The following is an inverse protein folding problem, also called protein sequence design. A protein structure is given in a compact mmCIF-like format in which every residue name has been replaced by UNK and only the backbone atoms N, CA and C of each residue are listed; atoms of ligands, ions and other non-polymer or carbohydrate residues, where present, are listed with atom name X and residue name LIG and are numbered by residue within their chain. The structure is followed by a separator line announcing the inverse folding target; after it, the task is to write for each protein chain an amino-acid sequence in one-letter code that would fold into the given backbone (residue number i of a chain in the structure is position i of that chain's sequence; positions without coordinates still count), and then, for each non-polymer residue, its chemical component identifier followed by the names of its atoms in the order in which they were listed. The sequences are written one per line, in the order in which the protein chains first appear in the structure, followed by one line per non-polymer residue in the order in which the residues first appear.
data_IF_015196750750
#
_entry.id   IF_015196750750
#
_cell.length_a   1.000
_cell.length_b   1.000
_cell.length_c   1.000
_cell.angle_alpha   90.00
_cell.angle_beta   90.00
_cell.angle_gamma   90.00
#
_symmetry.space_group_name_H-M   'P 1'
#
loop_
_entity.id
_entity.type
_entity.pdbx_description
1 polymer ?
#
# COMPACT_ATOMS: atom_id res chain seq x y z
N UNK A 1 27.30 14.34 -4.77
CA UNK A 1 26.91 13.90 -4.24
C UNK A 1 25.78 12.79 -4.01
N UNK A 2 25.63 12.39 -3.25
CA UNK A 2 25.13 10.88 -2.87
C UNK A 2 23.78 10.82 -3.02
N UNK A 3 23.40 9.89 -3.95
CA UNK A 3 22.24 9.83 -4.02
C UNK A 3 20.94 9.65 -3.18
N UNK A 4 20.05 9.89 -2.53
CA UNK A 4 18.97 9.49 -1.90
C UNK A 4 17.53 9.10 -2.52
N UNK A 5 17.16 7.72 -2.35
CA UNK A 5 15.80 7.55 -3.02
C UNK A 5 15.05 7.06 -2.19
N UNK A 6 13.84 7.00 -1.82
CA UNK A 6 12.52 6.41 -0.93
C UNK A 6 11.81 5.85 -2.33
N UNK A 7 11.50 4.82 -1.67
CA UNK A 7 10.45 4.14 -2.23
C UNK A 7 9.17 4.03 -1.16
N UNK A 8 8.19 4.59 -1.34
CA UNK A 8 6.72 4.37 -0.60
C UNK A 8 5.89 2.82 -1.19
N UNK A 9 5.51 2.40 -0.46
CA UNK A 9 4.67 1.19 -0.92
C UNK A 9 3.42 1.77 0.67
N UNK A 10 1.70 1.52 -0.12
CA UNK A 10 0.39 1.66 0.68
C UNK A 10 0.38 0.22 0.79
N UNK A 11 0.24 -0.45 2.81
CA UNK A 11 -0.14 -1.26 3.10
C UNK A 11 -1.30 -1.69 2.23
N UNK A 12 -1.37 -3.17 1.85
CA UNK A 12 -2.65 -3.53 1.42
C UNK A 12 -3.72 -2.62 1.07
N UNK A 13 -3.19 -2.04 0.39
CA UNK A 13 -3.54 -0.44 -0.39
C UNK A 13 -5.39 -0.55 -0.84
N UNK A 14 -5.84 -1.55 -1.39
CA UNK A 14 -7.84 -1.55 -1.53
C UNK A 14 -8.12 -1.97 -0.26
N UNK A 15 -8.04 -3.28 0.05
CA UNK A 15 -8.38 -3.81 1.35
C UNK A 15 -7.98 -2.82 2.85
N UNK A 16 -7.05 -1.97 2.87
CA UNK A 16 -7.08 -0.99 3.83
C UNK A 16 -8.29 0.39 3.69
N UNK A 17 -7.95 0.48 2.13
CA UNK A 17 -9.29 1.96 2.25
C UNK A 17 -10.23 1.56 2.46
N UNK A 18 -10.87 0.19 1.97
CA UNK A 18 -11.99 -0.03 2.11
C UNK A 18 -12.27 -0.47 3.83
N UNK A 19 -11.19 -0.92 4.70
CA UNK A 19 -11.45 -1.04 6.40
C UNK A 19 -11.40 0.38 7.49
N UNK A 20 -11.04 1.24 6.08
CA UNK A 20 -11.25 2.59 6.80
C UNK A 20 -12.59 3.03 6.44
N UNK A 21 -13.09 2.44 5.11
CA UNK A 21 -14.77 2.63 4.93
C UNK A 21 -15.83 1.88 5.91
N UNK A 22 -15.11 0.72 6.28
CA UNK A 22 -16.35 -0.30 6.72
C UNK A 22 -15.39 -0.85 8.19
N UNK A 23 -15.22 0.03 9.34
CA UNK A 23 -14.53 0.00 10.85
C UNK A 23 -15.39 -1.36 11.42
N UNK A 24 -16.44 -2.15 11.19
CA UNK A 24 -17.10 -2.82 11.56
C UNK A 24 -16.59 -3.98 11.41
N UNK A 25 -15.79 -4.19 10.14
CA UNK A 25 -15.49 -5.51 9.15
C UNK A 25 -13.42 -5.27 10.03
N UNK A 26 -12.94 -4.87 10.99
CA UNK A 26 -12.21 -4.57 11.47
C UNK A 26 -12.02 -5.97 12.96
N UNK A 27 -10.65 -6.50 12.54
CA UNK A 27 -10.96 -7.80 13.24
C UNK A 27 -11.33 -9.33 12.51
N UNK A 28 -11.94 -9.11 11.27
CA UNK A 28 -12.38 -10.52 10.25
C UNK A 28 -11.05 -10.36 8.72
N UNK A 29 -11.31 -11.37 8.20
CA UNK A 29 -10.50 -11.11 7.70
C UNK A 29 -11.16 -10.80 5.93
N UNK A 30 -10.94 -9.61 5.62
CA UNK A 30 -11.20 -9.08 4.12
C UNK A 30 -10.37 -9.04 3.10
N UNK A 31 -11.13 -8.99 2.27
CA UNK A 31 -10.12 -9.14 0.63
C UNK A 31 -11.22 -8.36 -0.39
N UNK A 32 -10.29 -7.62 -1.02
CA UNK A 32 -11.23 -6.91 -2.55
C UNK A 32 -10.98 -7.77 -3.25
N UNK A 33 -12.09 -7.80 -4.18
CA UNK A 33 -12.02 -8.98 -5.28
C UNK A 33 -13.73 -8.64 -6.71
N UNK A 34 -12.99 -8.29 -7.62
CA UNK A 34 -13.63 -8.32 -8.93
C UNK A 34 -15.28 -9.24 -8.76
N UNK A 35 -15.81 -8.45 -9.82
CA UNK A 35 -17.35 -9.42 -9.85
C UNK A 35 -17.17 -10.45 -10.90
N UNK A 36 -18.07 -11.45 -9.80
CA UNK A 36 -18.15 -12.97 -10.28
C UNK A 36 -18.51 -13.24 -11.43
N UNK A 37 -19.21 -12.26 -12.29
CA UNK A 37 -19.80 -12.02 -13.73
C UNK A 37 -19.09 -12.19 -14.78
N UNK A 38 -17.87 -11.20 -14.85
CA UNK A 38 -16.81 -11.28 -15.62
C UNK A 38 -15.91 -11.58 -16.29
N UNK A 39 -14.79 -12.48 -15.07
CA UNK A 39 -14.25 -13.37 -15.15
C UNK A 39 -13.81 -14.26 -14.12
N UNK A 40 -14.76 -15.29 -13.59
CA UNK A 40 -14.45 -16.07 -12.35
C UNK A 40 -14.26 -15.08 -11.06
N UNK A 41 -14.16 -13.90 -10.94
CA UNK A 41 -13.40 -13.23 -10.26
C UNK A 41 -12.54 -13.22 -9.39
N UNK A 42 -11.36 -12.64 -9.31
CA UNK A 42 -10.31 -12.82 -8.64
C UNK A 42 -9.98 -12.00 -7.32
N UNK A 43 -8.69 -12.11 -6.23
CA UNK A 43 -8.79 -11.41 -5.00
C UNK A 43 -7.34 -10.16 -5.81
N UNK A 44 -8.14 -9.12 -5.90
CA UNK A 44 -7.08 -7.90 -5.78
C UNK A 44 -6.05 -7.57 -5.32
N UNK A 45 -6.69 -7.27 -3.56
CA UNK A 45 -6.01 -7.17 -2.40
C UNK A 45 -6.69 -8.34 -1.48
N UNK A 46 -5.96 -7.89 -0.20
CA UNK A 46 -6.75 -8.89 1.01
C UNK A 46 -5.71 -8.20 2.42
N UNK A 47 -6.48 -7.99 3.38
CA UNK A 47 -5.97 -7.57 4.36
C UNK A 47 -4.82 -9.11 5.39
N UNK A 48 -4.38 -8.55 6.40
CA UNK A 48 -3.32 -9.35 7.05
C UNK A 48 -4.07 -10.75 7.35
N UNK A 49 -5.35 -10.52 8.21
CA UNK A 49 -5.81 -11.70 8.58
C UNK A 49 -6.49 -12.59 7.20
N UNK A 50 -6.84 -12.14 6.16
CA UNK A 50 -7.00 -12.92 5.46
C UNK A 50 -5.63 -13.71 4.59
N UNK A 51 -4.51 -12.63 4.59
CA UNK A 51 -3.30 -13.00 4.19
C UNK A 51 -2.96 -14.31 5.05
N UNK A 52 -3.06 -13.98 6.56
CA UNK A 52 -2.39 -15.44 7.71
C UNK A 52 -3.03 -16.25 7.44
N UNK A 53 -4.59 -16.48 6.92
CA UNK A 53 -5.55 -17.74 6.47
C UNK A 53 -5.35 -18.04 5.47
N UNK A 54 -4.23 -17.62 4.64
CA UNK A 54 -3.48 -17.98 3.53
C UNK A 54 -4.13 -17.60 2.09
N UNK A 55 -5.03 -16.56 2.23
CA UNK A 55 -5.66 -15.88 0.58
C UNK A 55 -4.14 -15.32 0.04
N UNK A 56 -4.49 -15.46 -0.85
CA UNK A 56 -3.17 -14.66 -1.52
C UNK A 56 -3.73 -14.02 -3.09
N UNK A 57 -3.83 -12.82 -3.70
CA UNK A 57 -3.80 -11.63 -5.04
C UNK A 57 -4.18 -12.66 -6.30
N UNK A 58 -4.38 -12.95 -7.16
CA UNK A 58 -4.84 -13.51 -8.26
C UNK A 58 -5.54 -14.94 -8.18
N UNK A 59 -6.00 -15.66 -6.71
CA UNK A 59 -6.70 -16.45 -6.09
C UNK A 59 -8.20 -16.08 -6.30
N UNK A 60 -8.62 -17.43 -7.32
CA UNK A 60 -9.93 -17.29 -7.32
C UNK A 60 -10.81 -16.89 -6.19
N UNK A 61 -12.19 -16.10 -6.47
CA UNK A 61 -13.05 -15.93 -5.26
C UNK A 61 -13.42 -17.56 -4.46
N UNK A 62 -14.02 -18.58 -5.51
CA UNK A 62 -14.21 -19.61 -4.88
C UNK A 62 -12.81 -20.33 -4.24
N UNK A 63 -11.72 -20.28 -4.84
CA UNK A 63 -10.62 -20.55 -3.96
C UNK A 63 -10.32 -20.39 -2.71
N UNK A 64 -10.22 -18.92 -2.59
CA UNK A 64 -10.40 -17.99 -1.26
C UNK A 64 -11.29 -17.92 -0.36
N UNK A 65 -12.28 -18.38 -0.69
CA UNK A 65 -13.50 -18.84 0.50
C UNK A 65 -13.12 -20.36 0.89
N UNK A 66 -13.19 -21.44 -0.06
CA UNK A 66 -12.62 -22.80 0.41
C UNK A 66 -11.47 -22.46 1.09
N UNK A 67 -10.60 -21.63 1.28
CA UNK A 67 -9.19 -21.39 1.96
C UNK A 67 -9.52 -20.88 3.71
N UNK A 68 -10.51 -19.79 3.16
CA UNK A 68 -11.04 -19.04 4.47
C UNK A 68 -12.21 -18.37 4.01
N UNK A 69 -13.31 -19.79 5.27
CA UNK A 69 -15.05 -19.55 4.80
C UNK A 69 -15.25 -18.73 5.17
N UNK A 70 -14.55 -17.70 6.59
CA UNK A 70 -15.15 -16.62 7.12
C UNK A 70 -14.99 -14.99 6.19
N UNK A 71 -13.81 -15.47 5.07
CA UNK A 71 -13.35 -14.38 4.53
C UNK A 71 -14.71 -13.26 3.81
N UNK A 72 -14.68 -11.95 4.63
CA UNK A 72 -15.82 -11.37 3.43
C UNK A 72 -14.93 -10.51 2.15
N UNK A 73 -15.78 -10.54 1.08
CA UNK A 73 -15.38 -10.22 0.01
C UNK A 73 -15.87 -8.86 -0.34
N UNK A 74 -15.29 -7.61 -0.76
CA UNK A 74 -16.27 -6.91 -1.08
C UNK A 74 -15.42 -6.29 -2.55
N UNK A 75 -16.83 -5.36 -3.25
CA UNK A 75 -16.32 -5.36 -4.68
C UNK A 75 -15.38 -3.93 -4.51
N UNK A 76 -14.22 -4.14 -5.84
CA UNK A 76 -13.43 -2.80 -5.46
C UNK A 76 -14.19 -1.46 -6.42
N UNK A 77 -13.92 -0.43 -5.06
CA UNK A 77 -13.95 0.83 -5.56
C UNK A 77 -12.98 1.92 -6.11
N UNK A 78 -13.15 1.93 -7.41
CA UNK A 78 -11.37 2.07 -8.41
C UNK A 78 -11.08 3.90 -7.73
N UNK A 79 -12.44 4.12 -7.66
CA UNK A 79 -12.53 5.97 -7.69
C UNK A 79 -11.98 6.38 -6.61
N UNK A 80 -12.46 5.42 -5.24
CA UNK A 80 -11.99 5.59 -3.55
C UNK A 80 -10.63 5.46 -3.93
N UNK A 81 -10.33 4.39 -4.58
CA UNK A 81 -8.79 4.26 -4.05
C UNK A 81 -7.67 5.29 -4.87
N UNK A 82 -8.14 5.74 -6.33
CA UNK A 82 -7.54 7.16 -6.80
C UNK A 82 -7.66 8.05 -5.91
N UNK A 83 -8.63 8.32 -5.48
CA UNK A 83 -8.53 9.53 -4.53
C UNK A 83 -7.54 9.30 -2.84
N UNK A 84 -7.53 8.40 -2.43
CA UNK A 84 -6.79 8.35 -1.27
C UNK A 84 -5.18 7.97 -2.11
N UNK A 85 -5.00 7.26 -3.20
CA UNK A 85 -3.66 7.54 -3.92
C UNK A 85 -3.10 9.16 -4.19
N UNK A 86 -4.15 9.46 -4.47
CA UNK A 86 -3.75 11.00 -5.44
C UNK A 86 -3.33 11.87 -3.55
N UNK A 87 -4.12 11.70 -2.54
CA UNK A 87 -3.88 12.80 -1.00
C UNK A 87 -2.70 11.94 -0.44
N UNK A 88 -2.34 10.84 -0.73
CA UNK A 88 -1.01 10.16 -0.47
C UNK A 88 0.08 10.84 -1.05
N UNK A 89 -0.06 10.69 -2.21
CA UNK A 89 1.06 11.65 -3.15
C UNK A 89 1.09 12.91 -3.05
N UNK A 90 -0.15 13.63 -2.92
CA UNK A 90 0.23 15.28 -2.51
C UNK A 90 0.83 15.51 -1.12
N UNK A 91 0.93 14.44 -0.23
CA UNK A 91 1.96 14.57 1.43
C UNK A 91 3.61 14.29 0.67
N UNK A 92 3.35 13.36 -0.36
CA UNK A 92 5.11 13.09 -0.84
C UNK A 92 5.59 14.32 -1.28
N UNK A 93 4.64 15.05 -1.98
CA UNK A 93 5.16 16.51 -2.88
C UNK A 93 5.38 17.47 -1.78
N UNK A 94 4.77 17.36 -0.90
CA UNK A 94 5.69 18.16 0.89
C UNK A 94 7.48 17.71 1.36
N UNK A 95 7.36 16.51 -0.01
CA UNK A 95 8.95 15.89 0.98
C UNK A 95 10.14 16.63 0.04
N UNK A 96 9.34 16.37 -1.62
CA UNK A 96 10.27 16.91 -3.02
C UNK A 96 9.39 16.76 -3.72
N UNK A 97 10.12 17.81 -4.65
CA UNK A 97 9.62 17.99 -5.95
C UNK A 97 9.33 16.63 -7.20
N UNK A 98 10.33 16.06 -6.88
CA UNK A 98 11.20 14.93 -7.76
C UNK A 98 10.13 13.66 -7.03
N UNK A 99 9.28 13.52 -7.29
CA UNK A 99 8.13 12.21 -6.72
C UNK A 99 7.86 11.81 -8.32
N UNK A 100 7.91 10.50 -8.53
CA UNK A 100 7.91 9.42 -9.46
C UNK A 100 6.87 8.25 -9.09
N UNK A 101 5.57 8.56 -9.50
CA UNK A 101 4.12 7.43 -8.75
C UNK A 101 4.76 5.59 -10.01
N UNK A 102 4.43 4.99 -9.01
CA UNK A 102 4.45 3.79 -10.08
C UNK A 102 3.02 3.32 -9.69
N UNK A 103 2.00 3.17 -10.54
CA UNK A 103 0.73 2.15 -9.91
C UNK A 103 -0.10 3.30 -9.54
N UNK A 104 -0.87 2.70 -8.69
CA UNK A 104 -1.89 3.27 -7.51
C UNK A 104 -0.76 3.45 -6.07
N UNK A 105 -0.32 2.62 -5.42
CA UNK A 105 0.01 2.48 -4.16
C UNK A 105 1.35 2.65 -4.04
N UNK A 106 2.14 2.87 -4.85
CA UNK A 106 3.76 2.94 -4.80
C UNK A 106 4.35 4.06 -5.67
N UNK A 107 5.16 4.80 -5.01
CA UNK A 107 5.83 6.32 -5.24
C UNK A 107 7.34 6.33 -5.02
N UNK A 108 8.26 6.55 -5.70
CA UNK A 108 9.69 7.10 -5.74
C UNK A 108 9.56 8.16 -5.66
N UNK A 109 10.49 8.70 -4.66
CA UNK A 109 10.55 9.79 -4.20
C UNK A 109 12.51 10.01 -3.97
N UNK A 110 12.81 11.01 -4.82
CA UNK A 110 14.18 11.48 -4.95
C UNK A 110 14.62 12.72 -3.96
N UNK A 111 15.26 11.92 -2.99
CA UNK A 111 15.42 12.84 -1.72
C UNK A 111 16.79 13.77 -2.03
N UNK A 112 17.42 13.35 -3.29
CA UNK A 112 18.97 13.75 -3.26
C UNK A 112 18.93 15.17 -3.32
N UNK A 113 20.12 15.86 -2.27
CA UNK A 113 19.86 16.82 -1.76
C UNK A 113 18.85 18.21 -1.14
N UNK A 114 18.02 17.62 -0.34
CA UNK A 114 17.07 17.92 0.19
C UNK A 114 17.03 17.51 1.66
N UNK A 115 17.83 16.22 2.01
CA UNK A 115 18.22 15.80 3.17
C UNK A 115 19.28 15.01 2.94
N UNK A 116 20.53 15.02 4.17
CA UNK A 116 21.63 14.36 4.72
C UNK A 116 21.66 12.87 4.78
N UNK A 117 22.11 12.40 4.24
CA UNK A 117 22.67 11.02 4.54
C UNK A 117 22.01 10.67 5.96
N UNK A 118 22.04 10.99 6.82
CA UNK A 118 21.85 10.57 8.40
C UNK A 118 20.35 11.05 8.97
N UNK A 119 20.04 11.34 7.98
CA UNK A 119 18.38 12.09 8.78
C UNK A 119 17.31 10.91 7.03
N UNK A 120 17.73 9.94 6.72
CA UNK A 120 17.43 9.41 5.80
C UNK A 120 16.34 8.70 6.33
N UNK A 121 16.52 8.09 7.34
CA UNK A 121 15.79 7.18 8.17
C UNK A 121 14.32 8.22 8.74
N UNK A 122 14.96 9.07 9.63
CA UNK A 122 14.06 9.74 10.33
C UNK A 122 12.83 10.17 9.21
N UNK A 123 13.67 11.01 7.80
CA UNK A 123 12.82 11.32 7.10
C UNK A 123 11.53 10.18 6.76
N UNK A 124 11.80 8.76 6.32
CA UNK A 124 11.19 8.04 5.98
C UNK A 124 9.72 7.95 7.16
N UNK A 125 10.66 7.82 8.53
CA UNK A 125 9.60 7.64 9.42
C UNK A 125 8.34 8.79 9.49
N UNK A 126 8.96 9.82 8.99
CA UNK A 126 7.95 11.13 9.16
C UNK A 126 7.24 10.94 7.60
N UNK A 127 7.88 10.73 6.43
CA UNK A 127 6.89 10.11 5.57
C UNK A 127 5.88 9.03 5.85
N UNK A 128 5.85 8.03 6.59
CA UNK A 128 5.14 7.02 7.55
C UNK A 128 3.98 8.09 8.41
N UNK A 129 4.27 8.65 9.20
CA UNK A 129 3.78 8.98 10.35
C UNK A 129 2.49 9.99 9.42
N UNK A 130 3.21 11.18 8.60
CA UNK A 130 2.20 12.40 8.07
C UNK A 130 1.18 11.23 7.01
N UNK A 131 1.22 9.76 6.55
CA UNK A 131 0.75 8.90 5.61
C UNK A 131 -0.55 8.43 6.65
N UNK A 132 -0.11 7.69 7.56
CA UNK A 132 -0.96 7.30 8.52
C UNK A 132 -1.80 8.47 9.04
N UNK A 133 -1.60 9.85 9.76
CA UNK A 133 -1.68 11.08 10.16
C UNK A 133 -3.47 11.61 9.32
N UNK A 134 -2.85 12.03 8.05
CA UNK A 134 -3.43 12.46 7.26
C UNK A 134 -4.69 11.76 6.79
N UNK A 135 -4.68 10.24 6.57
CA UNK A 135 -5.27 9.29 5.45
C UNK A 135 -5.84 8.26 6.72
N UNK A 136 -5.34 7.90 7.72
CA UNK A 136 -5.49 6.49 8.38
C UNK A 136 -4.83 5.10 7.91
N UNK A 137 -4.05 5.35 6.85
CA UNK A 137 -3.51 4.01 5.66
C UNK A 137 -1.77 4.18 6.43
N UNK A 138 -0.98 2.90 6.61
CA UNK A 138 0.04 2.65 6.63
C UNK A 138 0.84 2.54 5.26
N UNK A 139 2.01 3.01 5.04
CA UNK A 139 2.89 2.74 4.05
C UNK A 139 4.13 2.02 4.76
N UNK A 140 5.07 1.10 3.63
CA UNK A 140 6.13 0.71 3.87
C UNK A 140 7.35 1.58 3.11
N UNK A 141 7.97 1.86 3.31
CA UNK A 141 9.31 2.60 3.02
C UNK A 141 10.70 2.12 3.17
N UNK A 142 11.29 2.05 1.89
CA UNK A 142 12.48 1.48 1.89
C UNK A 142 13.48 2.45 1.47
N UNK A 143 14.73 3.14 1.71
CA UNK A 143 15.78 4.15 1.31
C UNK A 143 16.94 3.46 0.47
N UNK A 144 17.80 3.85 -0.19
CA UNK A 144 18.83 3.47 -0.62
C UNK A 144 19.33 4.82 -1.56
N UNK A 145 20.26 4.66 -2.13
CA UNK A 145 21.39 5.53 -3.76
C UNK A 145 20.48 5.12 -4.71
N UNK A 146 19.77 3.38 -5.18
CA UNK A 146 18.65 3.66 -6.09
C UNK A 146 17.66 2.79 -6.19
N UNK A 147 16.75 3.20 -7.10
CA UNK A 147 15.40 3.01 -7.47
C UNK A 147 15.16 1.40 -6.90
N UNK A 148 15.85 0.42 -7.16
CA UNK A 148 15.66 -1.02 -7.31
C UNK A 148 15.53 -1.50 -6.15
N UNK A 149 16.18 -0.88 -4.91
CA UNK A 149 17.08 -1.52 -3.86
C UNK A 149 16.21 -0.40 -2.75
N UNK A 150 15.99 0.08 -3.03
CA UNK A 150 14.97 1.34 -2.69
C UNK A 150 13.23 0.78 -2.35
N UNK A 151 13.15 -0.42 -3.29
CA UNK A 151 11.42 -0.74 -3.87
C UNK A 151 12.01 -2.52 -2.69
N UNK A 152 13.45 -2.60 -2.82
CA UNK A 152 13.34 -4.20 -2.15
C UNK A 152 13.41 -3.84 -0.67
N UNK A 153 13.74 -2.88 -0.63
CA UNK A 153 13.60 -2.23 1.22
C UNK A 153 12.20 -2.48 1.75
N UNK A 154 11.40 -1.43 0.34
CA UNK A 154 10.08 -1.24 1.09
C UNK A 154 9.22 -2.54 1.21
N UNK A 155 9.52 -3.71 0.63
CA UNK A 155 9.25 -5.27 0.17
C UNK A 155 9.34 -6.04 1.25
N UNK A 156 11.18 -5.47 2.02
CA UNK A 156 11.10 -5.74 2.94
C UNK A 156 10.69 -6.12 4.28
N UNK A 157 10.59 -7.63 4.73
CA UNK A 157 9.37 -7.82 6.21
C UNK A 157 7.65 -6.45 6.21
N UNK A 158 7.35 -6.60 4.32
CA UNK A 158 6.70 -5.87 4.73
C UNK A 158 4.95 -6.50 5.21
N UNK A 159 4.15 -6.03 6.09
CA UNK A 159 2.81 -6.51 6.92
C UNK A 159 2.22 -7.11 6.49
#
# INVERSE_FOLDING_TARGET
MDRMILHSDINACYASIELLRHPELRGRPVAVGGEQELRHGIILAKDQMARAAGVRTGMTLWAARQQCPELTILPPDFELYYDYSRRVREIYAGFTDRCEPFGMDECWLDMTGCVGREDALRTAQEVRQRVLDATGLTVSVGVSWCKAIAKLGSDYRKP
#
